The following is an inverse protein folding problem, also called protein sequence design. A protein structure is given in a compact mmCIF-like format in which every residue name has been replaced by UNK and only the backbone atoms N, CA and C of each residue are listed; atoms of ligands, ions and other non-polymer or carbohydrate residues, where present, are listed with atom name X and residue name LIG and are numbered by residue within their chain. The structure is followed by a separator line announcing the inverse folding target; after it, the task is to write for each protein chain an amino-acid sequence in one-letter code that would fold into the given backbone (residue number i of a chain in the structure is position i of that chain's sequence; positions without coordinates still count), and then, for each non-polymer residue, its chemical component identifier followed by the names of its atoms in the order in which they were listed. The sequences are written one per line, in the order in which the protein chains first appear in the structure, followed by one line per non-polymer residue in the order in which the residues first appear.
data_IF_710471369203
#
_entry.id   IF_710471369203
#
_cell.length_a   1.000
_cell.length_b   1.000
_cell.length_c   1.000
_cell.angle_alpha   90.00
_cell.angle_beta   90.00
_cell.angle_gamma   90.00
#
_symmetry.space_group_name_H-M   'P 1'
#
loop_
_entity.id
_entity.type
_entity.pdbx_description
1 polymer ?
#
# COMPACT_ATOMS: atom_id res chain seq x y z
N UNK A 1 5.96 7.94 -10.00
CA UNK A 1 5.52 7.84 -11.11
C UNK A 1 4.34 9.26 -10.99
N UNK A 2 3.88 9.99 -11.28
CA UNK A 2 2.99 11.62 -10.84
C UNK A 2 1.40 10.30 -11.00
N UNK A 3 0.76 11.20 -9.91
CA UNK A 3 -0.71 10.61 -10.32
C UNK A 3 -1.49 10.56 -11.64
N UNK A 4 -0.71 11.69 -12.32
CA UNK A 4 -1.54 11.56 -13.48
C UNK A 4 -1.04 10.34 -14.81
N UNK A 5 -0.44 9.74 -14.23
CA UNK A 5 0.06 8.48 -15.05
C UNK A 5 -0.32 7.32 -14.64
N UNK A 6 -1.22 7.50 -13.08
CA UNK A 6 -1.78 5.87 -12.66
C UNK A 6 -2.90 5.13 -13.69
N UNK A 7 -3.93 6.10 -14.19
CA UNK A 7 -4.53 5.20 -15.10
C UNK A 7 -3.67 4.34 -16.47
N UNK A 8 -2.82 5.58 -16.96
CA UNK A 8 -2.71 4.62 -17.99
C UNK A 8 -1.55 3.67 -17.48
N UNK A 9 -1.01 3.14 -16.39
CA UNK A 9 0.05 2.31 -16.00
C UNK A 9 -0.78 1.32 -15.23
N UNK A 10 -2.05 1.10 -14.81
CA UNK A 10 -3.07 0.36 -14.77
C UNK A 10 -3.30 -0.20 -16.08
N UNK A 11 -3.48 0.40 -17.12
CA UNK A 11 -4.26 -0.21 -18.18
C UNK A 11 -2.93 -0.95 -18.55
N UNK A 12 -1.55 -0.52 -19.00
CA UNK A 12 -0.69 -1.12 -19.55
C UNK A 12 0.40 -2.12 -18.83
N UNK A 13 0.23 -1.98 -17.59
CA UNK A 13 1.03 -2.68 -16.79
C UNK A 13 0.08 -3.60 -15.77
N UNK A 14 -1.13 -3.26 -15.74
CA UNK A 14 -1.66 -3.78 -14.54
C UNK A 14 -1.42 -3.28 -12.93
N UNK A 15 -2.36 -3.58 -12.01
CA UNK A 15 -2.38 -3.29 -10.54
C UNK A 15 -0.90 -4.42 -10.10
N UNK A 16 0.15 -3.60 -9.48
CA UNK A 16 1.45 -4.21 -8.91
C UNK A 16 0.64 -4.27 -7.45
N UNK A 17 1.99 -5.07 -6.71
CA UNK A 17 1.36 -5.87 -5.58
C UNK A 17 1.75 -4.76 -4.55
N UNK A 18 2.66 -4.17 -4.49
CA UNK A 18 2.63 -3.07 -3.39
C UNK A 18 2.68 -1.44 -3.47
N UNK A 19 2.17 -0.91 -3.44
CA UNK A 19 2.40 0.67 -4.19
C UNK A 19 2.89 1.71 -2.90
N UNK A 20 3.29 2.60 -3.12
CA UNK A 20 3.29 4.00 -2.00
C UNK A 20 3.09 5.00 -2.68
N UNK A 21 2.07 5.97 -1.98
CA UNK A 21 1.14 6.94 -2.35
C UNK A 21 1.58 7.82 -1.39
N UNK A 22 2.48 8.60 -1.66
CA UNK A 22 3.34 9.80 -0.91
C UNK A 22 3.00 11.07 -1.74
N UNK A 23 2.38 12.07 -0.12
CA UNK A 23 2.16 13.33 -0.55
C UNK A 23 0.96 13.70 0.14
N UNK A 24 1.21 15.49 0.35
CA UNK A 24 0.26 16.28 0.89
C UNK A 24 -1.44 16.26 0.09
N UNK A 25 -1.40 15.71 -1.04
CA UNK A 25 -2.39 16.06 -1.89
C UNK A 25 -3.53 15.15 -1.26
N UNK A 26 -4.12 15.31 -0.52
CA UNK A 26 -5.68 14.20 -0.58
C UNK A 26 -6.60 13.66 -1.41
N UNK A 27 -6.69 14.81 -2.53
CA UNK A 27 -7.10 14.32 -3.26
C UNK A 27 -7.29 13.14 -4.17
N UNK A 28 -5.71 13.51 -4.47
CA UNK A 28 -4.54 12.53 -5.48
C UNK A 28 -4.46 11.24 -4.58
N UNK A 29 -4.30 11.23 -3.40
CA UNK A 29 -4.38 10.07 -2.56
C UNK A 29 -5.60 9.07 -2.67
N UNK A 30 -6.73 9.86 -2.22
CA UNK A 30 -8.31 9.19 -1.92
C UNK A 30 -8.30 8.71 -3.59
N UNK A 31 -8.63 9.83 -4.69
CA UNK A 31 -8.15 9.05 -6.05
C UNK A 31 -7.44 7.63 -6.54
N UNK A 32 -6.54 8.07 -6.40
CA UNK A 32 -5.72 6.50 -6.21
C UNK A 32 -6.32 5.43 -6.09
N UNK A 33 -6.29 5.50 -4.37
CA UNK A 33 -6.72 4.12 -4.09
C UNK A 33 -8.18 3.91 -4.08
N UNK A 34 -9.06 4.88 -4.80
CA UNK A 34 -10.35 4.14 -5.67
C UNK A 34 -10.13 3.80 -6.74
N UNK A 35 -8.82 4.51 -7.64
CA UNK A 35 -8.82 3.76 -9.26
C UNK A 35 -8.31 2.32 -8.80
N UNK A 36 -7.46 1.83 -8.07
CA UNK A 36 -7.00 1.15 -7.21
C UNK A 36 -7.60 -0.20 -7.08
N UNK A 37 -8.96 -0.07 -6.30
CA UNK A 37 -9.93 -1.21 -5.31
C UNK A 37 -10.52 -1.17 -7.04
N UNK A 38 -11.12 0.27 -7.71
CA UNK A 38 -11.91 -0.07 -9.24
C UNK A 38 -11.30 -1.00 -9.63
N UNK A 39 -10.41 -1.07 -9.98
CA UNK A 39 -9.47 -2.10 -10.82
C UNK A 39 -9.29 -3.42 -10.52
N UNK A 40 -9.31 -3.51 -9.07
CA UNK A 40 -9.17 -5.28 -8.63
C UNK A 40 -10.37 -5.70 -8.15
N UNK A 41 -11.12 -5.07 -7.83
CA UNK A 41 -12.25 -5.46 -6.69
C UNK A 41 -13.98 -5.89 -7.64
N UNK A 42 -14.60 -6.67 -7.68
CA UNK A 42 -15.64 -7.03 -8.09
C UNK A 42 -16.26 -7.38 -6.58
N UNK A 43 -15.90 -7.77 -5.77
CA UNK A 43 -16.58 -7.39 -4.28
C UNK A 43 -16.21 -6.79 -3.13
N UNK A 44 -16.22 -5.58 -3.16
CA UNK A 44 -14.93 -4.51 -2.53
C UNK A 44 -15.32 -4.75 -0.63
N UNK A 45 -17.18 -5.05 -0.42
CA UNK A 45 -17.26 -5.30 1.16
C UNK A 45 -16.16 -6.42 1.55
N UNK A 46 -16.21 -7.12 0.76
CA UNK A 46 -15.48 -8.87 0.83
C UNK A 46 -13.85 -9.30 0.90
N UNK A 47 -13.54 -7.94 -0.07
CA UNK A 47 -11.92 -8.13 -0.52
C UNK A 47 -11.00 -6.66 -0.22
N UNK A 48 -11.40 -5.65 0.59
CA UNK A 48 -10.98 -4.24 1.15
C UNK A 48 -10.79 -4.56 2.71
N UNK A 49 -9.57 -3.88 2.57
CA UNK A 49 -9.27 -3.76 4.06
C UNK A 49 -8.37 -2.94 4.82
N UNK A 50 -8.75 -1.92 5.52
CA UNK A 50 -8.41 -0.34 5.82
C UNK A 50 -7.84 -0.83 7.34
N UNK A 51 -6.51 0.12 7.38
CA UNK A 51 -5.53 0.09 8.90
C UNK A 51 -5.39 1.63 9.00
N UNK A 52 -5.19 2.22 10.33
CA UNK A 52 -4.47 3.14 10.86
C UNK A 52 -3.17 2.51 11.12
N UNK A 53 -2.21 3.01 10.68
CA UNK A 53 -0.81 2.97 10.44
C UNK A 53 -0.59 3.22 12.04
N UNK A 54 -1.22 4.30 12.83
CA UNK A 54 -0.88 4.96 14.20
C UNK A 54 -1.14 3.54 15.13
N UNK A 55 -2.52 2.83 15.28
CA UNK A 55 -2.56 2.09 15.99
C UNK A 55 -1.91 1.01 15.34
N UNK A 56 -0.52 0.58 14.32
CA UNK A 56 -0.07 -1.05 14.24
C UNK A 56 1.16 -0.52 14.81
N UNK A 57 1.44 -1.15 15.96
CA UNK A 57 2.85 -0.69 16.61
C UNK A 57 3.15 -2.23 17.11
N UNK A 58 4.72 -2.46 16.85
CA UNK A 58 5.14 -3.97 17.29
C UNK A 58 4.41 -5.43 16.97
N UNK A 59 4.09 -5.93 18.00
CA UNK A 59 3.48 -7.20 17.70
C UNK A 59 2.09 -7.06 16.43
N UNK A 60 1.23 -6.06 16.72
CA UNK A 60 0.07 -5.51 15.52
C UNK A 60 0.35 -5.75 14.57
N UNK A 61 1.49 -5.06 13.90
CA UNK A 61 1.52 -5.56 12.44
C UNK A 61 1.32 -6.30 12.06
N UNK A 62 1.51 -7.87 12.47
CA UNK A 62 1.32 -9.07 12.38
C UNK A 62 -0.12 -9.18 11.51
N UNK A 63 -0.93 -8.45 11.84
CA UNK A 63 -2.51 -8.25 11.95
C UNK A 63 -2.66 -7.66 10.16
N UNK A 64 -1.75 -6.45 9.70
CA UNK A 64 -1.64 -5.76 8.27
C UNK A 64 -1.19 -7.36 7.33
N UNK A 65 -0.15 -8.15 7.69
CA UNK A 65 0.50 -9.30 7.09
C UNK A 65 -0.57 -9.88 6.61
N UNK A 66 -1.24 -10.72 7.68
CA UNK A 66 -2.35 -11.61 7.66
C UNK A 66 -3.05 -10.96 6.46
N UNK A 67 -4.25 -10.26 7.26
CA UNK A 67 -4.65 -9.21 5.80
C UNK A 67 -4.11 -9.62 4.37
N UNK A 68 -2.86 -9.05 3.98
CA UNK A 68 -1.81 -9.36 2.63
C UNK A 68 -1.98 -10.19 2.60
N UNK A 69 -1.78 -11.73 3.10
CA UNK A 69 -1.57 -13.37 2.80
C UNK A 69 -3.14 -13.41 2.55
N UNK A 70 -4.09 -12.84 2.98
CA UNK A 70 -5.55 -13.51 3.35
C UNK A 70 -5.90 -13.66 1.17
N UNK A 71 -6.57 -14.58 1.51
CA UNK A 71 -6.50 -15.11 -0.22
C UNK A 71 -8.24 -14.43 -0.51
N UNK A 72 -8.26 -13.63 -1.98
CA UNK A 72 -9.47 -12.61 -2.32
C UNK A 72 -10.77 -13.68 -2.29
N UNK A 73 -12.11 -13.36 -2.11
CA UNK A 73 -13.49 -14.03 -2.14
C UNK A 73 -13.85 -13.21 -3.07
N UNK A 74 -14.25 -14.02 -4.52
CA UNK A 74 -15.00 -13.85 -5.46
C UNK A 74 -14.65 -12.82 -6.38
N UNK A 75 -13.31 -12.31 -6.17
CA UNK A 75 -12.81 -11.24 -7.22
C UNK A 75 -11.34 -11.64 -7.19
N UNK A 76 -10.67 -11.47 -8.06
CA UNK A 76 -9.13 -11.24 -8.42
C UNK A 76 -7.94 -11.05 -7.60
N UNK A 77 -8.32 -9.91 -6.98
CA UNK A 77 -7.31 -9.45 -6.00
C UNK A 77 -8.26 -8.90 -4.57
N UNK A 78 -7.26 -8.88 -3.63
CA UNK A 78 -7.70 -8.38 -2.51
C UNK A 78 -6.83 -6.66 -2.57
N UNK A 79 -7.77 -5.52 -2.05
CA UNK A 79 -6.52 -4.23 -1.80
C UNK A 79 -6.54 -4.43 0.21
N UNK A 80 -5.63 -4.22 0.44
CA UNK A 80 -5.28 -3.90 1.97
C UNK A 80 -4.63 -2.27 1.43
N UNK A 81 -5.03 -1.54 2.46
CA UNK A 81 -4.76 0.21 2.57
C UNK A 81 -4.05 -0.07 3.96
N UNK A 82 -3.16 1.13 4.08
CA UNK A 82 -2.73 1.48 5.66
C UNK A 82 -2.32 2.31 4.96
N UNK A 83 -2.62 3.47 5.74
CA UNK A 83 -2.36 5.33 6.02
C UNK A 83 -1.42 5.84 7.03
N UNK A 84 -0.40 6.98 6.96
CA UNK A 84 0.42 7.42 7.98
C UNK A 84 0.99 6.20 8.88
N UNK A 85 1.68 4.76 7.97
CA UNK A 85 2.33 4.21 8.67
C UNK A 85 3.85 4.32 8.48
N UNK A 86 4.45 4.33 9.96
CA UNK A 86 5.79 4.43 9.69
C UNK A 86 6.55 3.75 10.91
N UNK A 87 6.70 2.64 10.29
CA UNK A 87 7.28 1.23 11.16
C UNK A 87 8.68 1.37 11.48
N UNK A 88 9.33 1.15 12.68
CA UNK A 88 10.89 0.99 12.54
C UNK A 88 11.37 -0.34 12.03
N UNK A 89 12.68 0.26 11.51
CA UNK A 89 13.73 -0.75 10.36
C UNK A 89 13.39 -1.95 10.86
N UNK A 90 13.13 -2.72 12.41
CA UNK A 90 13.29 -3.65 12.93
C UNK A 90 11.88 -4.46 13.03
N UNK A 91 10.95 -3.55 13.03
CA UNK A 91 9.73 -4.02 12.48
C UNK A 91 9.26 -4.70 11.03
N UNK A 92 10.04 -3.81 10.42
CA UNK A 92 9.65 -4.34 9.43
C UNK A 92 10.44 -5.51 8.96
N UNK A 93 11.53 -5.63 9.37
CA UNK A 93 12.51 -6.96 8.96
C UNK A 93 11.70 -7.65 9.77
N UNK A 94 11.11 -7.86 11.23
CA UNK A 94 9.94 -8.74 12.13
C UNK A 94 9.00 -9.09 11.34
N UNK A 95 8.36 -8.43 10.51
CA UNK A 95 6.97 -8.72 10.53
C UNK A 95 6.17 -8.71 8.63
N UNK A 96 7.56 -7.68 8.19
CA UNK A 96 6.93 -7.35 6.67
C UNK A 96 8.05 -7.41 5.61
N UNK A 97 9.37 -7.82 5.79
CA UNK A 97 10.22 -7.92 4.43
C UNK A 97 9.56 -9.23 3.67
N UNK A 98 9.27 -10.30 4.11
CA UNK A 98 8.98 -11.15 2.85
C UNK A 98 7.66 -10.36 2.09
N UNK A 99 6.65 -10.32 2.22
CA UNK A 99 5.92 -9.32 2.01
C UNK A 99 6.54 -8.45 0.78
N UNK A 100 7.39 -7.61 0.51
CA UNK A 100 8.42 -6.97 -0.03
C UNK A 100 9.43 -8.10 -0.80
N UNK A 101 9.91 -9.04 -0.16
CA UNK A 101 10.93 -9.70 -1.25
C UNK A 101 10.06 -10.41 -2.12
N UNK A 102 8.81 -10.74 -1.31
CA UNK A 102 8.49 -12.09 -2.52
C UNK A 102 6.55 -11.23 -2.47
N UNK A 103 6.44 -10.56 -2.81
CA UNK A 103 5.14 -10.25 -2.74
C UNK A 103 3.77 -11.04 -2.88
N UNK A 104 2.87 -10.92 -2.82
CA UNK A 104 1.65 -11.45 -2.99
C UNK A 104 0.77 -11.63 -4.12
N UNK A 105 1.01 -11.74 -5.19
CA UNK A 105 0.33 -11.17 -6.33
C UNK A 105 -1.45 -11.32 -6.52
N UNK A 106 -1.86 -11.74 -5.27
CA UNK A 106 -3.01 -11.71 -5.14
C UNK A 106 -3.82 -10.52 -4.28
N UNK A 107 -2.84 -9.87 -3.73
CA UNK A 107 -3.14 -8.74 -2.92
C UNK A 107 -2.64 -7.36 -3.74
N UNK A 108 -2.93 -6.07 -3.11
CA UNK A 108 -2.47 -5.04 -3.38
C UNK A 108 -2.52 -4.40 -2.32
N UNK A 109 -1.52 -3.84 -1.71
CA UNK A 109 -0.84 -3.30 -0.23
C UNK A 109 -0.18 -2.08 -0.95
N UNK A 110 -1.41 -1.03 -0.69
CA UNK A 110 -1.07 0.48 -0.29
C UNK A 110 -0.75 1.20 0.26
N UNK A 111 -0.08 1.87 1.02
CA UNK A 111 1.05 2.42 1.72
C UNK A 111 0.46 4.10 1.52
N UNK A 112 -0.32 4.46 2.22
CA UNK A 112 -1.18 5.85 1.61
C UNK A 112 -0.28 6.68 3.15
N UNK A 113 0.53 7.84 2.80
CA UNK A 113 1.29 8.36 3.89
C UNK A 113 1.57 9.85 3.50
N UNK A 114 1.20 11.24 4.40
CA UNK A 114 1.62 12.63 3.79
C UNK A 114 2.53 13.26 3.48
N UNK A 115 3.98 11.69 3.54
CA UNK A 115 5.11 12.28 3.21
C UNK A 115 6.12 13.57 3.67
N UNK A 116 6.63 14.22 3.25
CA UNK A 116 7.68 14.94 4.18
C UNK A 116 8.86 14.56 4.39
N UNK A 117 9.73 14.59 5.42
CA UNK A 117 10.70 14.08 6.14
C UNK A 117 10.28 12.78 6.82
N UNK A 118 11.38 11.60 6.73
CA UNK A 118 10.86 10.53 7.51
C UNK A 118 11.49 10.42 8.64
N UNK A 119 10.09 10.02 9.10
CA UNK A 119 10.27 9.97 10.78
C UNK A 119 11.51 9.38 11.50
N UNK A 120 12.52 9.78 12.76
CA UNK A 120 13.39 9.55 13.02
C UNK A 120 13.29 8.03 13.51
N UNK A 121 14.01 7.01 13.12
CA UNK A 121 14.38 5.22 13.18
C UNK A 121 12.88 4.68 12.62
N UNK A 122 12.47 5.23 11.59
CA UNK A 122 11.44 4.47 10.56
C UNK A 122 12.01 3.86 9.10
N UNK A 123 11.63 3.02 8.88
CA UNK A 123 11.70 2.86 7.64
C UNK A 123 11.59 3.28 6.34
N UNK A 124 12.24 3.56 5.80
CA UNK A 124 12.12 3.67 4.54
C UNK A 124 11.60 3.26 3.17
N UNK A 125 10.44 3.61 3.28
CA UNK A 125 9.80 2.70 2.14
C UNK A 125 10.47 2.53 0.62
N UNK A 126 10.48 4.07 -0.12
CA UNK A 126 11.74 3.92 -1.32
C UNK A 126 12.74 2.60 -1.52
N UNK A 127 13.18 2.23 -0.18
CA UNK A 127 14.55 2.09 -0.49
C UNK A 127 13.91 0.19 -0.32
N UNK A 128 12.94 0.11 -0.49
CA UNK A 128 12.26 -1.67 0.08
C UNK A 128 11.97 -2.16 -1.13
N UNK A 129 12.06 -3.16 -1.50
CA UNK A 129 11.94 -3.76 -3.32
C UNK A 129 10.55 -4.03 -3.18
N UNK A 130 10.52 -4.10 -4.86
CA UNK A 130 9.03 -4.29 -5.54
C UNK A 130 8.34 -3.14 -4.98
N UNK A 131 8.26 -1.96 -4.61
CA UNK A 131 7.29 -0.63 -4.08
C UNK A 131 7.42 0.17 -5.43
N UNK A 132 5.84 0.56 -5.87
CA UNK A 132 5.68 1.35 -6.53
C UNK A 132 5.37 2.86 -6.36
N UNK A 133 6.19 3.55 -6.50
CA UNK A 133 5.84 4.36 -6.22
C UNK A 133 4.98 5.81 -6.94
N UNK A 134 3.93 6.56 -6.08
CA UNK A 134 2.89 7.09 -6.52
C UNK A 134 3.30 8.54 -6.04
N UNK A 135 3.79 9.53 -6.40
CA UNK A 135 3.81 10.86 -6.20
C UNK A 135 2.32 11.48 -6.28
N UNK A 136 1.70 12.16 -4.70
CA UNK A 136 0.81 12.79 -4.29
C UNK A 136 1.04 13.85 -4.04
N UNK A 137 1.92 14.60 -4.38
CA UNK A 137 2.60 16.08 -3.95
C UNK A 137 1.52 16.62 -5.48
N UNK A 138 1.93 18.33 -4.83
CA UNK A 138 1.53 19.26 -5.73
C UNK A 138 2.65 19.10 -7.26
N UNK A 139 1.59 19.13 -8.26
CA UNK A 139 2.31 19.31 -9.38
C UNK A 139 3.19 20.89 -9.60
#
# INVERSE_FOLDING_TARGET
MKFTALKKHIESEGVQPVYLFEGEELYFRDKGVEMIKAACLSQPQLNYTAFDGAALKGDKISRLAEAVYALPFLSEKRVVVVTEFYPAEREYAAYLRPIFEKPVESTALLIVNAGGKPKAGSCEWKKMPNVTIMDCGRA
#
